data_IF_520793623724
#
_entry.id   IF_520793623724
#
_cell.length_a   1.000
_cell.length_b   1.000
_cell.length_c   1.000
_cell.angle_alpha   90.00
_cell.angle_beta   90.00
_cell.angle_gamma   90.00
#
_symmetry.space_group_name_H-M   'P 1'
#
loop_
_entity.id
_entity.type
_entity.pdbx_description
1 polymer ?
#
# COMPACT_ATOMS: atom_id res chain seq x y z
N UNK A 1 -16.02 16.87 25.05
CA UNK A 1 -15.95 18.63 24.96
C UNK A 1 -15.40 19.05 26.47
N UNK A 2 -14.16 19.69 25.50
CA UNK A 2 -13.47 20.81 26.82
C UNK A 2 -14.81 21.77 27.40
N UNK A 3 -14.72 22.10 28.86
CA UNK A 3 -15.51 22.68 29.51
C UNK A 3 -15.08 24.26 28.90
N UNK A 4 -14.34 24.80 28.27
CA UNK A 4 -14.17 26.12 27.98
C UNK A 4 -15.32 26.41 26.64
N UNK A 5 -15.04 27.45 25.98
CA UNK A 5 -16.10 28.08 24.82
C UNK A 5 -15.04 27.95 23.69
N UNK A 6 -13.87 27.65 23.70
CA UNK A 6 -12.75 27.84 22.65
C UNK A 6 -12.95 26.63 21.69
N UNK A 7 -14.11 26.74 20.83
CA UNK A 7 -14.36 25.28 19.60
C UNK A 7 -14.04 26.23 18.64
N UNK A 8 -12.98 25.46 17.80
CA UNK A 8 -12.93 25.50 16.47
C UNK A 8 -14.13 25.37 15.56
N UNK A 9 -14.19 26.15 15.00
CA UNK A 9 -15.09 25.75 13.58
C UNK A 9 -14.81 24.95 12.33
N UNK A 10 -14.56 23.40 12.24
CA UNK A 10 -14.53 23.16 11.39
C UNK A 10 -15.24 24.14 9.93
N UNK A 11 -13.74 23.86 8.96
CA UNK A 11 -14.24 24.30 7.65
C UNK A 11 -13.65 23.48 6.54
N UNK A 12 -14.03 22.63 5.64
CA UNK A 12 -13.76 21.64 4.98
C UNK A 12 -13.53 19.93 5.12
N UNK A 13 -13.98 19.65 6.66
CA UNK A 13 -14.10 18.80 7.33
C UNK A 13 -15.37 18.18 6.94
N UNK A 14 -15.41 16.69 6.69
CA UNK A 14 -16.44 15.66 6.51
C UNK A 14 -16.39 14.70 7.78
N UNK A 15 -17.15 13.51 7.94
CA UNK A 15 -16.96 12.88 8.77
C UNK A 15 -16.08 11.52 8.25
N UNK A 16 -15.88 11.82 6.91
CA UNK A 16 -14.65 11.07 6.50
C UNK A 16 -13.19 10.83 6.46
N UNK A 17 -13.02 12.47 7.15
CA UNK A 17 -11.61 13.22 7.28
C UNK A 17 -11.31 12.66 9.15
N UNK A 18 -12.37 12.03 9.64
CA UNK A 18 -12.26 11.65 11.21
C UNK A 18 -11.37 10.24 11.10
N UNK A 19 -10.56 10.01 11.60
CA UNK A 19 -9.92 8.87 11.93
C UNK A 19 -9.69 8.59 13.25
N UNK A 20 -9.25 7.13 13.77
CA UNK A 20 -8.95 6.54 14.81
C UNK A 20 -7.44 6.77 15.29
N UNK A 21 -6.80 8.09 14.76
CA UNK A 21 -5.57 8.20 14.82
C UNK A 21 -5.08 8.55 16.21
N UNK A 22 -4.13 8.14 16.87
CA UNK A 22 -4.11 9.54 18.47
C UNK A 22 -2.78 9.34 18.56
N UNK A 23 -2.27 9.76 19.45
CA UNK A 23 -0.67 9.78 19.99
C UNK A 23 -0.71 8.33 20.88
N UNK A 24 -1.17 7.37 20.85
CA UNK A 24 -1.33 5.94 21.80
C UNK A 24 -1.57 5.05 20.18
N UNK A 25 -1.61 5.62 19.62
CA UNK A 25 -2.39 4.65 18.54
C UNK A 25 -2.20 5.34 17.17
N UNK A 26 -1.03 4.92 16.25
CA UNK A 26 -0.65 5.72 15.56
C UNK A 26 -0.14 4.76 14.35
N UNK A 27 -1.36 5.08 13.28
CA UNK A 27 -1.26 4.54 12.12
C UNK A 27 -0.20 4.38 10.98
N UNK A 28 0.16 4.22 10.06
CA UNK A 28 0.41 4.44 8.50
C UNK A 28 -0.76 4.84 7.74
N UNK A 29 -0.51 6.03 7.24
CA UNK A 29 -1.52 7.20 5.65
C UNK A 29 0.27 6.55 4.67
N UNK A 30 -0.91 7.24 3.01
CA UNK A 30 -0.09 7.55 2.50
C UNK A 30 0.83 8.67 2.68
N UNK A 31 1.83 9.00 2.09
CA UNK A 31 2.77 9.72 2.02
C UNK A 31 2.52 10.88 1.62
N UNK A 32 1.90 11.77 2.07
CA UNK A 32 1.74 13.35 1.16
C UNK A 32 3.11 14.26 0.56
N UNK A 33 4.25 13.27 1.08
CA UNK A 33 5.70 14.06 0.98
C UNK A 33 6.28 13.21 -0.09
N UNK A 34 5.48 12.13 -0.23
CA UNK A 34 6.51 10.88 -1.39
C UNK A 34 5.47 10.30 -2.08
N UNK A 35 4.99 10.95 -3.24
CA UNK A 35 4.11 10.29 -3.84
C UNK A 35 4.13 11.57 -5.29
N UNK A 36 4.09 10.72 -6.38
CA UNK A 36 4.27 11.39 -7.83
C UNK A 36 2.76 12.15 -7.85
N UNK A 37 3.82 13.38 -8.61
CA UNK A 37 2.81 14.78 -8.27
C UNK A 37 0.97 14.59 -9.12
N UNK A 38 0.90 13.50 -9.55
CA UNK A 38 -0.62 13.26 -9.61
C UNK A 38 -1.11 12.33 -9.45
N UNK A 39 -1.15 11.88 -7.89
CA UNK A 39 -1.30 11.32 -6.82
C UNK A 39 -2.44 12.71 -5.73
N UNK A 40 -3.56 12.23 -5.70
CA UNK A 40 -4.17 12.97 -5.22
C UNK A 40 -4.89 12.30 -3.95
N UNK A 41 -4.63 12.63 -2.84
CA UNK A 41 -4.80 11.78 -1.29
C UNK A 41 -6.10 12.54 -0.61
N UNK A 42 -7.12 11.42 -0.04
CA UNK A 42 -8.30 12.06 0.40
C UNK A 42 -8.41 10.75 1.85
N UNK A 43 -9.83 11.07 2.27
CA UNK A 43 -10.42 10.41 3.68
C UNK A 43 -9.06 10.26 4.68
N UNK A 44 -8.46 11.40 4.87
CA UNK A 44 -7.23 11.24 5.49
C UNK A 44 -5.77 10.55 5.59
N UNK A 45 -5.38 10.91 3.82
CA UNK A 45 -4.81 9.89 3.03
C UNK A 45 -4.59 8.37 3.01
N UNK A 46 -5.91 7.92 3.73
CA UNK A 46 -6.11 6.73 3.67
C UNK A 46 -6.34 6.31 2.09
N UNK A 47 -6.91 7.26 1.57
CA UNK A 47 -7.18 7.20 0.20
C UNK A 47 -6.28 8.09 -1.15
N UNK A 48 -6.34 6.69 -1.85
CA UNK A 48 -4.96 7.39 -3.02
C UNK A 48 -5.75 7.33 -4.93
N UNK A 49 -6.05 8.46 -5.43
CA UNK A 49 -6.15 8.93 -6.86
C UNK A 49 -5.00 8.53 -7.85
N UNK A 50 -5.24 7.86 -7.85
CA UNK A 50 -3.70 7.86 -9.37
C UNK A 50 -4.18 8.03 -10.81
N UNK A 51 -3.97 9.15 -11.11
CA UNK A 51 -3.81 9.58 -12.52
C UNK A 51 -2.91 8.94 -13.28
N UNK A 52 -3.25 8.72 -14.79
CA UNK A 52 -2.25 8.15 -15.01
C UNK A 52 -2.06 8.86 -16.54
N UNK A 53 -0.94 9.18 -16.79
CA UNK A 53 0.04 9.79 -17.93
C UNK A 53 0.57 9.29 -18.54
N UNK A 54 0.64 7.80 -19.40
CA UNK A 54 1.11 7.39 -20.16
C UNK A 54 2.95 6.85 -18.88
N UNK A 55 3.21 6.83 -18.03
CA UNK A 55 4.18 6.62 -17.53
C UNK A 55 3.53 5.77 -16.22
N UNK A 56 4.64 4.92 -14.89
CA UNK A 56 4.16 4.56 -14.17
C UNK A 56 4.12 5.68 -12.80
N UNK A 57 3.71 5.78 -11.60
CA UNK A 57 3.19 6.68 -10.83
C UNK A 57 2.69 5.94 -9.29
N UNK A 58 3.68 6.63 -8.43
CA UNK A 58 3.61 5.75 -7.25
C UNK A 58 3.18 6.59 -5.51
N UNK A 59 2.83 6.21 -4.77
CA UNK A 59 2.88 6.74 -3.61
C UNK A 59 3.14 5.40 -2.96
N UNK A 60 3.99 5.86 -1.61
CA UNK A 60 4.19 5.06 -0.74
C UNK A 60 3.38 5.43 1.03
N UNK A 61 4.02 4.66 2.24
CA UNK A 61 3.06 4.82 3.40
C UNK A 61 4.09 5.81 3.89
N UNK A 62 3.79 6.41 4.64
CA UNK A 62 4.30 7.43 5.98
C UNK A 62 5.58 6.57 7.01
N UNK A 63 4.78 5.25 7.32
CA UNK A 63 6.32 4.84 7.90
C UNK A 63 6.94 3.76 6.87
N UNK A 64 8.20 3.30 7.46
CA UNK A 64 9.17 2.33 6.70
C UNK A 64 9.19 1.32 7.74
N UNK A 65 9.73 0.34 7.16
CA UNK A 65 10.20 -0.94 8.28
C UNK A 65 11.20 -1.63 7.98
N UNK A 66 12.05 -2.08 8.82
CA UNK A 66 13.04 -2.85 8.60
C UNK A 66 13.39 -4.33 9.60
N UNK A 67 12.63 -4.31 10.40
CA UNK A 67 12.59 -5.85 11.42
C UNK A 67 10.62 -6.12 11.58
N UNK A 68 10.91 -7.42 11.76
CA UNK A 68 9.64 -7.80 12.34
C UNK A 68 8.25 -8.20 11.17
N UNK A 69 7.18 -8.92 11.82
CA UNK A 69 6.18 -9.29 11.04
C UNK A 69 5.01 -8.13 10.82
N UNK A 70 4.61 -8.06 9.48
CA UNK A 70 4.03 -6.83 9.02
C UNK A 70 2.37 -7.50 7.76
N UNK A 71 1.56 -7.04 8.11
CA UNK A 71 0.40 -6.99 7.40
C UNK A 71 -0.52 -5.76 7.04
N UNK A 72 -0.93 -6.07 5.59
CA UNK A 72 -1.77 -4.33 5.42
C UNK A 72 -2.27 -5.11 4.64
N UNK A 73 -3.51 -4.39 4.22
CA UNK A 73 -4.28 -4.36 2.83
C UNK A 73 -4.68 -3.12 2.17
N UNK A 74 -4.81 -3.61 0.75
CA UNK A 74 -5.31 -2.58 0.35
C UNK A 74 -6.43 -2.84 -0.83
N UNK A 75 -7.23 -1.99 -1.03
CA UNK A 75 -8.18 -2.49 -1.62
C UNK A 75 -8.21 -1.32 -3.17
N UNK A 76 -8.42 -2.64 -3.95
CA UNK A 76 -8.63 -1.52 -5.41
C UNK A 76 -9.35 -1.09 -6.48
N UNK A 77 -9.81 -0.53 -6.18
CA UNK A 77 -11.57 0.53 -5.96
C UNK A 77 -11.59 0.73 -7.61
N UNK A 78 -10.64 1.25 -8.36
CA UNK A 78 -10.80 1.25 -9.92
C UNK A 78 -9.70 1.33 -10.65
N UNK A 79 -9.79 -0.53 -11.17
CA UNK A 79 -8.86 -1.00 -11.94
C UNK A 79 -8.95 -0.47 -13.34
N UNK A 80 -8.18 0.46 -14.17
CA UNK A 80 -7.70 1.22 -15.35
C UNK A 80 -6.55 0.84 -16.09
N UNK A 81 -5.55 0.34 -15.39
CA UNK A 81 -4.40 -0.35 -15.91
C UNK A 81 -3.85 -1.12 -14.91
N UNK A 82 -2.93 -1.89 -15.31
CA UNK A 82 -2.04 -2.73 -13.93
C UNK A 82 -1.68 -1.77 -12.81
N UNK A 83 -2.01 -2.54 -11.89
CA UNK A 83 -1.07 -1.72 -10.41
C UNK A 83 -0.22 -3.11 -10.07
N UNK A 84 1.19 -2.37 -8.71
CA UNK A 84 1.30 -2.93 -7.94
C UNK A 84 1.40 -2.69 -6.87
N UNK A 85 1.18 -3.67 -6.03
CA UNK A 85 1.75 -3.43 -4.66
C UNK A 85 2.62 -4.23 -3.88
N UNK A 86 3.54 -4.08 -2.74
CA UNK A 86 4.59 -4.30 -2.26
C UNK A 86 5.70 -3.49 -1.75
N UNK A 87 6.69 -3.55 -1.28
CA UNK A 87 7.90 -3.12 -0.55
C UNK A 87 8.59 -2.62 -1.38
N UNK A 88 9.23 -1.08 -1.51
CA UNK A 88 10.04 -0.74 -1.90
C UNK A 88 11.40 -0.53 -0.85
N UNK A 89 12.37 -0.81 -1.17
CA UNK A 89 13.78 -0.14 -0.54
C UNK A 89 13.67 1.85 -0.44
N UNK A 90 13.85 2.21 0.83
CA UNK A 90 14.21 3.75 1.24
C UNK A 90 14.97 3.73 0.89
N UNK A 91 16.16 3.11 1.08
CA UNK A 91 17.83 3.09 0.43
C UNK A 91 18.18 3.55 -1.48
N UNK A 92 17.14 3.21 -1.61
CA UNK A 92 17.52 3.30 -3.62
C UNK A 92 16.42 4.43 -3.75
N UNK A 93 17.47 5.49 -4.59
CA UNK A 93 16.91 6.52 -5.31
C UNK A 93 15.91 6.28 -6.43
N UNK A 94 14.68 6.11 -6.04
CA UNK A 94 14.22 5.97 -7.06
C UNK A 94 12.90 6.97 -7.91
N UNK A 95 12.50 7.32 -9.01
CA UNK A 95 11.91 8.46 -9.54
C UNK A 95 10.15 8.18 -8.96
N UNK A 96 9.96 9.30 -8.20
CA UNK A 96 8.23 8.30 -7.89
C UNK A 96 7.76 8.96 -9.63
N UNK A 97 8.04 10.24 -10.12
CA UNK A 97 6.96 10.81 -11.15
C UNK A 97 7.27 10.55 -12.56
N UNK A 98 8.21 9.04 -12.35
CA UNK A 98 8.97 8.66 -13.70
C UNK A 98 8.66 7.33 -14.29
N UNK A 99 9.47 6.63 -15.35
CA UNK A 99 9.38 5.36 -15.62
C UNK A 99 10.38 4.45 -14.57
N UNK A 100 10.91 4.56 -13.50
CA UNK A 100 11.46 3.83 -12.57
C UNK A 100 10.04 3.84 -11.53
N UNK A 101 9.46 2.75 -11.96
CA UNK A 101 8.51 2.21 -10.89
C UNK A 101 9.04 0.82 -10.19
N UNK A 102 8.55 0.78 -8.84
CA UNK A 102 8.89 -0.56 -7.88
C UNK A 102 9.02 -2.41 -8.38
N UNK A 103 7.85 -2.16 -9.83
CA UNK A 103 8.04 -3.82 -10.88
C UNK A 103 9.52 -3.79 -11.47
N UNK A 104 10.26 -2.72 -12.27
CA UNK A 104 10.96 -2.54 -13.11
C UNK A 104 11.61 -2.08 -12.61
N UNK A 105 13.23 -1.36 -12.89
CA UNK A 105 13.76 -0.73 -12.77
C UNK A 105 14.27 -0.57 -11.63
N UNK A 106 14.15 -0.68 -9.99
CA UNK A 106 13.99 -0.79 -8.59
C UNK A 106 15.29 -2.05 -8.64
N UNK A 107 15.77 -2.09 -8.00
CA UNK A 107 16.84 -3.75 -7.44
C UNK A 107 16.62 -4.06 -6.57
N UNK A 108 15.41 -3.15 -5.45
CA UNK A 108 15.75 -3.83 -4.10
C UNK A 108 14.01 -3.60 -3.90
N UNK A 109 13.27 -4.60 -4.30
CA UNK A 109 11.82 -4.87 -4.49
C UNK A 109 11.63 -5.87 -3.70
N UNK A 110 10.13 -5.68 -3.55
CA UNK A 110 9.15 -7.29 -3.61
C UNK A 110 7.72 -6.66 -3.81
N UNK A 111 7.16 -7.18 -4.82
CA UNK A 111 5.67 -7.01 -4.94
C UNK A 111 5.06 -8.21 -6.17
N UNK A 112 4.07 -7.75 -6.35
CA UNK A 112 2.65 -8.34 -6.99
C UNK A 112 1.73 -7.57 -7.57
N UNK A 113 1.52 -7.80 -9.05
CA UNK A 113 0.65 -7.29 -9.91
C UNK A 113 -0.54 -7.86 -9.91
N UNK A 114 -1.70 -7.30 -10.51
CA UNK A 114 -2.75 -7.54 -11.06
C UNK A 114 -2.95 -8.45 -12.21
N UNK A 115 -1.83 -8.88 -12.78
CA UNK A 115 -1.34 -9.72 -13.66
C UNK A 115 -1.25 -11.44 -13.50
N UNK A 116 -1.42 -11.26 -11.69
CA UNK A 116 -0.76 -12.37 -11.19
C UNK A 116 1.05 -12.87 -11.30
N UNK A 117 1.92 -11.93 -11.56
CA UNK A 117 3.48 -11.57 -11.36
C UNK A 117 3.65 -11.28 -10.16
N UNK A 118 4.58 -12.19 -9.85
CA UNK A 118 5.63 -11.22 -8.53
C UNK A 118 7.04 -10.64 -9.08
N UNK A 119 7.24 -9.66 -8.47
CA UNK A 119 8.48 -8.79 -9.02
C UNK A 119 9.23 -9.25 -7.47
N UNK A 120 10.74 -9.34 -7.83
CA UNK A 120 11.75 -9.82 -6.53
C UNK A 120 12.90 -8.99 -7.31
N UNK A 121 13.65 -8.22 -6.88
CA UNK A 121 14.58 -6.80 -7.18
C UNK A 121 14.61 -7.08 -8.78
N UNK A 122 13.64 -6.15 -9.32
CA UNK A 122 13.43 -6.00 -10.58
C UNK A 122 13.32 -7.12 -11.64
N UNK A 123 13.31 -8.31 -11.05
CA UNK A 123 13.15 -9.64 -11.77
C UNK A 123 11.63 -9.97 -11.61
N UNK A 124 10.69 -10.44 -12.45
CA UNK A 124 9.35 -10.51 -12.61
C UNK A 124 9.26 -12.62 -13.21
N UNK A 125 8.19 -12.98 -12.66
CA UNK A 125 8.14 -14.46 -12.97
C UNK A 125 6.35 -14.27 -12.36
N UNK A 126 5.56 -15.44 -12.61
CA UNK A 126 4.59 -15.67 -12.28
C UNK A 126 4.47 -16.09 -11.30
N UNK A 127 3.39 -15.55 -9.81
CA UNK A 127 3.40 -16.49 -8.74
C UNK A 127 1.88 -16.33 -8.34
N UNK A 128 0.91 -15.80 -8.95
CA UNK A 128 -0.17 -15.86 -8.08
C UNK A 128 -1.31 -15.53 -9.44
N UNK A 129 -2.68 -15.59 -9.16
CA UNK A 129 -3.73 -15.29 -10.42
C UNK A 129 -3.81 -13.54 -9.87
N UNK A 130 -4.65 -13.23 -11.05
CA UNK A 130 -5.29 -12.12 -11.64
C UNK A 130 -5.86 -11.26 -10.44
N UNK A 131 -6.23 -10.47 -10.41
CA UNK A 131 -7.16 -9.13 -9.14
C UNK A 131 -7.28 -8.15 -10.07
N UNK A 132 -8.24 -7.61 -9.84
CA UNK A 132 -9.09 -6.41 -9.92
C UNK A 132 -9.72 -5.36 -9.55
N UNK A 133 -10.55 -4.71 -9.80
CA UNK A 133 -11.96 -4.19 -9.09
C UNK A 133 -12.45 -4.42 -7.93
N UNK A 134 -12.15 -4.00 -7.02
CA UNK A 134 -12.89 -4.01 -5.98
C UNK A 134 -12.30 -5.16 -5.01
N UNK A 135 -11.24 -6.08 -5.39
CA UNK A 135 -9.94 -7.01 -4.58
C UNK A 135 -9.36 -6.24 -3.19
N UNK A 136 -9.12 -7.34 -2.67
CA UNK A 136 -8.22 -6.70 -1.33
C UNK A 136 -7.58 -7.54 -1.59
N UNK A 137 -6.43 -6.58 -1.84
CA UNK A 137 -4.92 -7.35 -1.94
C UNK A 137 -4.28 -7.03 -0.07
N UNK A 138 -3.62 -8.16 0.17
CA UNK A 138 -3.26 -8.04 1.40
C UNK A 138 -1.72 -8.58 1.23
N UNK A 139 -0.60 -8.29 1.93
CA UNK A 139 0.12 -8.58 2.02
C UNK A 139 0.80 -8.43 3.53
N UNK A 140 1.26 -10.12 3.38
CA UNK A 140 1.97 -10.31 4.69
C UNK A 140 3.68 -10.32 4.26
N UNK A 141 4.34 -9.68 5.32
CA UNK A 141 5.74 -9.51 5.37
C UNK A 141 6.60 -9.63 6.43
N UNK A 142 7.27 -10.67 6.93
CA UNK A 142 8.23 -11.36 7.48
C UNK A 142 9.57 -11.36 7.15
N UNK A 143 10.08 -9.84 7.50
CA UNK A 143 11.24 -9.16 7.32
C UNK A 143 12.55 -10.24 8.64
N UNK A 144 11.82 -10.68 9.35
CA UNK A 144 13.02 -11.26 10.25
C UNK A 144 13.60 -12.85 9.84
N UNK A 145 12.30 -13.40 8.77
CA UNK A 145 12.40 -14.70 8.19
C UNK A 145 12.93 -14.64 6.47
N UNK A 146 13.20 -13.24 6.26
CA UNK A 146 13.16 -12.83 4.51
C UNK A 146 12.07 -13.48 3.80
N UNK A 147 10.76 -13.39 4.40
CA UNK A 147 9.80 -14.01 3.34
C UNK A 147 8.85 -13.01 3.13
N UNK A 148 7.82 -13.05 2.01
CA UNK A 148 6.65 -12.41 1.78
C UNK A 148 5.12 -13.19 1.11
N UNK A 149 4.16 -13.14 1.78
CA UNK A 149 3.14 -13.84 1.03
C UNK A 149 1.64 -12.40 0.95
N UNK A 150 1.31 -12.85 -0.66
CA UNK A 150 0.30 -12.15 -1.39
C UNK A 150 -1.47 -12.80 -0.69
N UNK A 151 -1.64 -11.74 -0.60
CA UNK A 151 -3.30 -12.69 -0.75
C UNK A 151 -4.12 -11.90 -1.20
N UNK A 152 -5.21 -12.07 -2.01
CA UNK A 152 -6.63 -11.60 -2.65
C UNK A 152 -7.90 -11.87 -1.97
N UNK A 153 -8.58 -11.16 -1.38
CA UNK A 153 -9.66 -11.15 -0.84
C UNK A 153 -9.33 -12.22 0.66
N UNK A 154 -8.38 -12.12 1.01
CA UNK A 154 -8.20 -13.09 1.97
C UNK A 154 -7.29 -14.81 1.47
N UNK A 155 -7.37 -15.27 0.14
CA UNK A 155 -6.77 -15.97 -0.36
C UNK A 155 -5.27 -15.77 -0.53
N UNK A 156 -4.34 -16.94 0.76
CA UNK A 156 -3.14 -16.66 0.31
C UNK A 156 -2.80 -17.47 -1.13
N UNK A 157 -1.76 -16.75 -2.04
CA UNK A 157 -1.75 -16.77 -3.63
C UNK A 157 -0.57 -17.81 -3.24
N UNK A 158 -0.46 -18.22 -4.48
CA UNK A 158 0.66 -19.61 -4.98
C UNK A 158 0.54 -20.63 -3.61
N UNK A 159 -0.53 -20.97 -2.83
CA UNK A 159 -1.18 -21.80 -1.94
C UNK A 159 -0.19 -21.30 -1.06
N UNK A 160 -0.14 -20.53 -0.47
CA UNK A 160 0.44 -19.41 0.49
C UNK A 160 2.47 -19.82 0.83
N UNK A 161 2.49 -20.08 -0.85
CA UNK A 161 4.03 -20.40 -0.78
C UNK A 161 5.17 -19.32 -0.92
N UNK A 162 5.90 -18.36 0.57
CA UNK A 162 6.32 -17.17 0.44
C UNK A 162 7.57 -17.12 -0.65
N UNK A 163 7.43 -16.11 -0.66
CA UNK A 163 8.31 -15.08 -1.77
C UNK A 163 9.40 -15.01 -1.19
N UNK A 164 10.89 -15.65 -1.53
CA UNK A 164 12.15 -15.33 -0.33
C UNK A 164 13.00 -13.81 -1.03
N UNK A 165 12.95 -12.82 -0.25
CA UNK A 165 13.78 -11.76 -0.24
C UNK A 165 14.46 -11.31 0.29
N UNK A 166 15.55 -11.11 0.79
CA UNK A 166 16.81 -10.88 1.29
C UNK A 166 16.08 -8.96 1.87
N UNK A 167 16.02 -8.68 3.00
CA UNK A 167 15.78 -7.54 3.58
C UNK A 167 16.75 -7.00 3.91
N UNK A 168 17.38 -5.79 3.60
CA UNK A 168 19.16 -5.34 4.72
C UNK A 168 18.61 -3.89 5.10
N UNK A 169 18.11 -3.59 4.36
CA UNK A 169 17.56 -2.02 4.91
C UNK A 169 15.99 -1.93 5.07
N UNK A 170 15.67 -0.44 5.06
CA UNK A 170 14.28 -0.16 5.35
C UNK A 170 13.45 -0.10 4.16
N UNK A 171 12.27 -0.37 4.58
CA UNK A 171 11.39 -0.70 3.14
C UNK A 171 10.33 -0.18 3.56
N UNK A 172 9.65 0.66 2.44
CA UNK A 172 8.44 1.17 2.27
C UNK A 172 7.47 0.80 1.74
N UNK A 173 5.74 0.54 2.08
CA UNK A 173 4.74 0.03 1.63
C UNK A 173 4.71 0.72 0.34
N UNK A 174 3.99 0.46 -0.99
CA UNK A 174 4.17 1.15 -1.98
C UNK A 174 2.90 0.19 -2.66
N UNK A 175 1.72 1.30 -3.43
CA UNK A 175 1.13 1.15 -4.39
C UNK A 175 1.43 1.72 -5.59
N UNK A 176 1.01 1.57 -7.00
CA UNK A 176 1.48 1.93 -8.20
C UNK A 176 0.71 1.64 -9.00
N UNK A 177 0.17 3.09 -9.90
CA UNK A 177 -0.35 2.58 -10.83
C UNK A 177 0.54 2.71 -12.62
N UNK A 178 1.09 1.18 -12.97
CA UNK A 178 1.43 1.79 -13.88
C UNK A 178 0.85 2.30 -15.12
N UNK A 179 1.93 2.48 -16.15
CA UNK A 179 1.67 3.07 -17.53
C UNK A 179 0.65 2.82 -18.47
N UNK A 180 -0.11 3.77 -18.18
CA UNK A 180 -1.48 4.00 -18.99
C UNK A 180 -2.53 4.95 -18.72
N UNK A 181 -3.25 5.28 -19.21
CA UNK A 181 -4.28 6.46 -19.24
C UNK A 181 -5.78 6.41 -18.22
N UNK A 182 -6.48 7.09 -17.78
CA UNK A 182 -7.28 6.79 -16.63
C UNK A 182 -6.66 7.00 -14.87
N UNK A 183 -7.60 6.65 -13.93
CA UNK A 183 -7.09 7.01 -12.52
C UNK A 183 -7.81 5.51 -12.32
N UNK A 184 -6.60 5.38 -11.41
CA UNK A 184 -6.49 4.15 -10.09
C UNK A 184 -6.89 4.54 -9.20
N UNK A 185 -8.03 4.05 -8.11
CA UNK A 185 -7.97 4.28 -6.74
C UNK A 185 -7.84 2.86 -5.88
N UNK A 186 -7.26 3.58 -4.86
CA UNK A 186 -6.68 2.96 -3.84
C UNK A 186 -7.31 3.16 -2.42
N UNK A 187 -7.59 2.28 -1.89
CA UNK A 187 -7.80 2.56 0.15
C UNK A 187 -7.12 1.58 0.51
N UNK A 188 -6.49 2.31 1.63
CA UNK A 188 -5.44 1.23 2.67
C UNK A 188 -5.96 1.02 3.64
N UNK A 189 -5.84 -0.16 4.17
CA UNK A 189 -6.01 -0.42 5.49
C UNK A 189 -4.76 -1.30 6.37
N UNK A 190 -3.81 0.12 7.55
CA UNK A 190 -2.98 -0.22 8.44
C UNK A 190 -3.15 -0.32 9.43
N UNK A 191 -4.62 -0.36 9.90
CA UNK A 191 -5.32 -0.56 11.23
C UNK A 191 -6.24 0.50 11.25
N UNK A 192 -6.74 0.98 10.35
CA UNK A 192 -7.90 1.88 10.29
C UNK A 192 -8.68 1.75 9.10
N UNK A 193 -9.04 0.82 8.38
CA UNK A 193 -9.54 0.66 7.52
C UNK A 193 -10.80 2.02 6.98
N UNK A 194 -11.02 2.51 5.82
CA UNK A 194 -12.30 3.12 5.10
C UNK A 194 -12.99 1.75 4.26
N UNK A 195 -12.71 0.03 4.88
CA UNK A 195 -13.19 -1.03 4.07
C UNK A 195 -13.61 -2.14 4.95
N UNK A 196 -14.38 -2.92 5.40
CA UNK A 196 -13.79 -4.32 5.67
C UNK A 196 -12.51 -5.18 5.45
N UNK A 197 -11.82 -5.30 6.45
CA UNK A 197 -10.95 -6.40 5.99
C UNK A 197 -11.06 -7.80 5.39
N UNK A 198 -10.41 -8.43 5.27
CA UNK A 198 -10.51 -9.47 3.87
C UNK A 198 -10.12 -10.88 4.84
N UNK A 199 -8.77 -10.69 5.70
CA UNK A 199 -8.43 -11.46 6.26
C UNK A 199 -8.41 -11.81 7.40
N UNK A 200 -9.10 -11.10 8.02
CA UNK A 200 -9.09 -10.67 9.76
C UNK A 200 -8.18 -11.15 10.55
N UNK A 201 -7.23 -11.18 10.02
CA UNK A 201 -6.00 -11.58 11.01
C UNK A 201 -6.19 -10.54 12.08
N UNK A 202 -6.56 -10.20 13.19
CA UNK A 202 -6.59 -9.21 14.23
C UNK A 202 -5.07 -9.41 15.21
N UNK A 203 -4.06 -8.49 15.76
CA UNK A 203 -3.52 -8.75 16.48
C UNK A 203 -4.38 -9.05 18.23
N UNK A 204 -3.17 -9.14 18.76
CA UNK A 204 -4.01 -9.81 20.07
C UNK A 204 -4.43 -8.39 21.07
N UNK A 205 -4.98 -7.41 20.57
CA UNK A 205 -5.45 -6.34 20.93
C UNK A 205 -6.70 -6.03 19.94
N UNK A 206 -6.91 -7.31 18.69
CA UNK A 206 -8.10 -7.09 17.96
C UNK A 206 -7.55 -5.80 17.38
N UNK A 207 -7.06 -5.51 16.28
CA UNK A 207 -6.05 -4.64 15.55
C UNK A 207 -5.92 -5.29 13.95
N UNK A 208 -6.49 -5.69 13.11
CA UNK A 208 -5.66 -6.62 12.13
C UNK A 208 -6.16 -5.97 10.66
#
# INVERSE_FOLDING_TARGET
>A
TSGNTNHLTPSNLTATDVTTDTPTNNFATFNSLHKASNVTLSEANCKAAIAGAGQSRSVTATIAVSKGKWYWETKYTTDVVSAFFGLVSADIAWNINATDYPSSGVSDNVGFNDGGTKYVNGSSSSYGSGFGNNDIIGVAANLDDDEVVFYVNGTAQNSGTAISKTFSGTYFFVVQHQSGSGTSNFEINFGNPSFAISSGNADANGYG
#
